data_IF_409207482657
#
_entry.id   IF_409207482657
#
_cell.length_a   1.000
_cell.length_b   1.000
_cell.length_c   1.000
_cell.angle_alpha   90.00
_cell.angle_beta   90.00
_cell.angle_gamma   90.00
#
_symmetry.space_group_name_H-M   'P 1'
#
loop_
_entity.id
_entity.type
_entity.pdbx_description
1 polymer ?
#
# COMPACT_ATOMS: atom_id res chain seq x y z
N UNK A 1 -14.81 7.00 1.65
CA UNK A 1 -13.71 6.33 0.93
C UNK A 1 -13.29 5.45 2.02
N UNK A 2 -13.24 4.04 1.91
CA UNK A 2 -12.06 3.23 2.60
C UNK A 2 -10.95 3.53 2.56
N UNK A 3 -10.01 3.17 3.86
CA UNK A 3 -8.52 3.55 3.74
C UNK A 3 -8.04 2.90 5.21
N UNK A 4 -6.99 2.38 4.79
CA UNK A 4 -6.38 2.13 6.25
C UNK A 4 -5.07 2.69 6.14
N UNK A 5 -4.66 3.36 7.63
CA UNK A 5 -3.90 4.12 8.27
C UNK A 5 -3.18 3.96 9.30
N UNK A 6 -1.66 3.31 8.69
CA UNK A 6 -0.54 3.15 9.33
C UNK A 6 -0.04 4.49 10.14
N UNK A 7 0.53 4.45 11.43
CA UNK A 7 0.78 5.42 12.27
C UNK A 7 1.99 4.68 12.78
N UNK A 8 3.43 4.83 12.13
CA UNK A 8 4.84 4.30 13.20
C UNK A 8 5.14 5.91 13.50
N UNK A 9 5.09 5.05 15.00
CA UNK A 9 5.81 6.04 15.63
C UNK A 9 7.03 5.61 16.31
N UNK A 10 7.79 6.17 17.00
CA UNK A 10 9.35 5.81 17.36
C UNK A 10 8.66 6.24 18.59
N UNK A 11 8.41 5.03 19.73
CA UNK A 11 8.49 5.27 20.71
C UNK A 11 9.71 4.21 21.46
N UNK A 12 10.20 4.98 22.64
CA UNK A 12 11.27 4.15 23.32
C UNK A 12 12.58 5.13 23.60
N UNK A 13 12.71 5.97 22.98
CA UNK A 13 13.89 6.82 22.71
C UNK A 13 14.83 7.26 24.42
N UNK A 14 13.90 7.00 25.40
CA UNK A 14 14.27 7.39 26.71
C UNK A 14 15.72 6.62 27.01
N UNK A 15 15.76 5.36 26.56
CA UNK A 15 17.20 4.61 26.81
C UNK A 15 18.22 5.04 26.19
N UNK A 16 18.37 5.61 24.69
CA UNK A 16 19.14 5.98 23.86
C UNK A 16 19.10 8.05 23.97
N UNK A 17 18.32 8.64 24.65
CA UNK A 17 18.86 9.90 24.93
C UNK A 17 19.34 10.08 26.16
N UNK A 18 19.41 9.08 26.95
CA UNK A 18 20.52 9.05 28.12
C UNK A 18 21.78 9.07 28.08
N UNK A 19 21.74 7.97 27.15
CA UNK A 19 23.36 7.62 26.35
C UNK A 19 24.23 9.12 25.28
N UNK A 20 22.80 10.03 25.30
CA UNK A 20 23.38 10.54 23.49
C UNK A 20 23.22 12.16 24.20
N UNK A 21 22.49 12.53 25.65
CA UNK A 21 22.16 13.89 26.21
C UNK A 21 22.75 15.10 25.38
N UNK A 22 24.16 14.86 24.72
CA UNK A 22 24.56 15.65 24.27
C UNK A 22 23.94 16.12 22.38
N UNK A 23 23.29 15.34 21.90
CA UNK A 23 22.93 15.73 20.40
C UNK A 23 21.49 15.38 20.20
N UNK A 24 20.43 16.28 20.78
CA UNK A 24 19.16 16.19 20.27
C UNK A 24 18.60 16.26 19.09
N UNK A 25 19.46 16.52 18.22
CA UNK A 25 19.27 17.20 16.67
C UNK A 25 19.48 16.20 15.85
N UNK A 26 20.82 15.31 16.40
CA UNK A 26 21.49 14.47 15.70
C UNK A 26 20.58 13.12 15.56
N UNK A 27 19.53 12.98 17.34
CA UNK A 27 18.83 11.71 17.31
C UNK A 27 17.29 12.06 16.47
N UNK A 28 17.32 13.16 16.82
CA UNK A 28 15.65 13.61 15.26
C UNK A 28 16.29 13.07 13.85
N UNK A 29 17.40 13.80 13.82
CA UNK A 29 17.82 13.62 11.93
C UNK A 29 17.67 12.04 11.56
N UNK A 30 18.06 11.00 12.82
CA UNK A 30 18.56 10.03 12.70
C UNK A 30 17.00 8.93 12.54
N UNK A 31 16.29 9.32 13.41
CA UNK A 31 15.04 8.56 13.19
C UNK A 31 13.70 9.01 12.18
N UNK A 32 13.92 10.38 12.06
CA UNK A 32 13.46 10.90 10.70
C UNK A 32 13.77 10.01 9.56
N UNK A 33 15.10 9.63 9.45
CA UNK A 33 15.61 8.81 8.29
C UNK A 33 15.13 7.28 8.18
N UNK A 34 15.10 6.78 9.70
CA UNK A 34 14.73 5.25 9.85
C UNK A 34 13.21 5.25 9.93
N UNK A 35 12.54 6.30 9.93
CA UNK A 35 10.83 6.07 9.89
C UNK A 35 10.99 6.14 8.17
N UNK A 36 11.53 7.07 7.63
CA UNK A 36 10.95 6.95 6.27
C UNK A 36 11.61 5.74 5.54
N UNK A 37 12.69 5.29 5.92
CA UNK A 37 13.38 3.97 5.07
C UNK A 37 12.69 2.65 5.85
N UNK A 38 11.68 2.77 7.00
CA UNK A 38 11.12 1.58 7.58
C UNK A 38 10.01 2.01 6.90
N UNK A 39 9.04 3.08 6.53
CA UNK A 39 7.79 3.26 5.57
C UNK A 39 7.88 2.26 4.08
N UNK A 40 9.24 2.84 3.75
CA UNK A 40 9.62 2.22 2.18
C UNK A 40 9.98 0.80 2.18
N UNK A 41 10.32 0.43 3.33
CA UNK A 41 10.26 -0.88 3.34
C UNK A 41 9.11 -1.84 2.97
N UNK A 42 8.10 -1.41 4.53
CA UNK A 42 7.33 -1.82 4.66
C UNK A 42 6.32 -1.80 3.10
N UNK A 43 6.41 -0.57 2.71
CA UNK A 43 5.61 -0.42 1.30
C UNK A 43 6.04 -1.39 0.58
N UNK A 44 6.98 -1.52 0.43
CA UNK A 44 7.56 -2.61 -0.79
C UNK A 44 7.49 -3.76 -0.58
N UNK A 45 7.37 -4.55 0.95
CA UNK A 45 7.20 -6.16 1.54
C UNK A 45 5.64 -6.14 1.15
N UNK A 46 5.14 -5.81 1.72
CA UNK A 46 3.31 -5.35 1.72
C UNK A 46 2.96 -5.34 0.56
N UNK A 47 3.49 -4.78 -0.59
CA UNK A 47 2.70 -4.68 -2.00
C UNK A 47 2.75 -5.56 -2.61
N UNK A 48 4.39 -6.57 -2.45
CA UNK A 48 4.47 -7.96 -3.22
C UNK A 48 4.16 -9.17 -2.55
N UNK A 49 3.47 -8.97 -1.14
CA UNK A 49 2.64 -10.02 -0.56
C UNK A 49 1.60 -10.06 -1.13
N UNK A 50 0.79 -8.69 -0.84
CA UNK A 50 -0.77 -8.54 -1.26
C UNK A 50 -1.02 -8.99 -2.83
N UNK A 51 0.20 -8.25 -3.52
CA UNK A 51 -0.13 -8.79 -4.90
C UNK A 51 0.35 -10.30 -5.38
N UNK A 52 1.07 -11.45 -4.75
CA UNK A 52 1.06 -12.59 -4.59
C UNK A 52 0.11 -13.30 -4.25
N UNK A 53 -0.84 -12.64 -2.77
CA UNK A 53 -1.70 -13.31 -2.22
C UNK A 53 -3.37 -13.17 -3.44
N UNK A 54 -3.10 -12.05 -4.33
CA UNK A 54 -4.33 -12.03 -5.56
C UNK A 54 -4.39 -11.95 -6.41
N UNK A 55 -2.82 -12.79 -6.71
CA UNK A 55 -2.55 -13.22 -8.04
C UNK A 55 -2.65 -11.96 -8.85
N UNK A 56 -1.66 -10.70 -9.00
CA UNK A 56 -1.76 -9.71 -9.37
C UNK A 56 -0.58 -9.17 -9.39
N UNK A 57 -0.68 -8.13 -10.61
CA UNK A 57 1.07 -7.75 -10.83
C UNK A 57 1.27 -6.41 -9.45
N UNK A 58 2.12 -5.37 -9.09
CA UNK A 58 2.60 -5.25 -7.82
C UNK A 58 2.14 -3.55 -8.21
N UNK A 59 2.11 -3.54 -9.00
CA UNK A 59 1.79 -2.25 -9.70
C UNK A 59 0.45 -1.19 -9.23
N UNK A 60 -0.86 -2.08 -9.54
CA UNK A 60 -1.97 -1.65 -9.09
C UNK A 60 -2.02 -1.21 -7.15
N UNK A 61 -1.69 -2.14 -6.81
CA UNK A 61 -1.50 -2.34 -5.41
C UNK A 61 -0.48 -1.05 -4.81
N UNK A 62 0.87 -1.10 -5.87
CA UNK A 62 1.72 -0.01 -5.31
C UNK A 62 1.30 1.75 -5.26
N UNK A 63 0.41 2.35 -6.62
CA UNK A 63 -0.24 2.85 -6.43
C UNK A 63 -1.06 3.18 -5.05
N UNK A 64 -1.50 2.69 -4.64
CA UNK A 64 -2.79 3.07 -2.98
C UNK A 64 -1.66 3.45 -2.00
N UNK A 65 -0.59 3.31 -1.90
CA UNK A 65 0.39 3.72 -0.87
C UNK A 65 0.92 5.07 -0.96
N UNK A 66 0.41 5.97 -0.24
CA UNK A 66 0.84 7.35 0.33
C UNK A 66 1.08 7.11 1.15
N UNK A 67 2.70 7.83 0.88
CA UNK A 67 3.72 8.41 2.45
C UNK A 67 3.90 9.29 2.76
N UNK A 68 3.26 9.88 3.70
CA UNK A 68 3.17 11.61 3.96
C UNK A 68 4.87 12.00 4.19
N UNK A 69 5.55 12.66 3.74
CA UNK A 69 6.57 12.97 4.01
C UNK A 69 6.95 14.49 4.25
N UNK A 70 5.44 14.58 5.31
CA UNK A 70 5.56 15.89 6.06
C UNK A 70 5.33 15.76 7.65
N UNK A 71 5.68 14.03 8.06
CA UNK A 71 5.76 13.97 9.25
C UNK A 71 7.12 14.75 9.65
N UNK A 72 7.01 15.23 11.52
CA UNK A 72 7.85 15.31 11.86
C UNK A 72 8.83 14.43 12.60
N UNK A 73 9.82 14.50 12.89
CA UNK A 73 11.07 13.78 13.02
C UNK A 73 10.88 12.45 14.28
N UNK A 74 9.35 12.12 14.64
CA UNK A 74 9.02 11.23 15.34
C UNK A 74 7.58 10.96 15.17
N UNK A 75 7.21 11.00 13.74
CA UNK A 75 5.92 9.86 13.10
C UNK A 75 6.25 10.34 11.62
N UNK A 76 5.93 8.87 10.86
CA UNK A 76 5.35 9.00 9.08
C UNK A 76 4.12 8.25 9.62
N UNK A 77 3.43 8.73 8.11
CA UNK A 77 1.96 7.84 8.28
C UNK A 77 2.31 7.48 6.43
N UNK A 78 1.94 6.32 6.97
CA UNK A 78 1.35 5.63 5.86
C UNK A 78 0.10 5.08 5.12
N UNK A 79 -0.89 5.51 4.64
CA UNK A 79 -2.03 5.49 4.14
C UNK A 79 -1.77 4.20 2.87
N UNK A 80 -2.91 3.70 3.02
CA UNK A 80 -3.16 2.49 1.91
C UNK A 80 -4.66 2.82 1.61
N UNK A 81 -5.03 2.88 0.69
CA UNK A 81 -6.05 3.46 0.18
C UNK A 81 -6.97 1.53 -0.35
N UNK A 82 -8.00 1.50 0.60
CA UNK A 82 -8.32 -0.01 0.02
C UNK A 82 -9.73 0.05 -0.72
N UNK A 83 -9.97 0.72 -1.51
CA UNK A 83 -11.10 0.80 -2.43
C UNK A 83 -10.81 -0.35 -3.46
N UNK A 84 -12.05 -0.76 -3.93
CA UNK A 84 -11.75 -1.96 -5.12
C UNK A 84 -11.36 -1.46 -6.38
N UNK A 85 -10.68 -2.63 -6.52
CA UNK A 85 -10.01 -2.64 -7.58
C UNK A 85 -10.50 -3.07 -8.97
N UNK A 86 -10.39 -2.12 -9.90
CA UNK A 86 -11.02 -2.59 -11.22
C UNK A 86 -10.22 -3.61 -11.84
N UNK A 87 -11.13 -4.55 -12.06
CA UNK A 87 -10.88 -6.06 -12.55
C UNK A 87 -9.25 -6.00 -14.13
N UNK A 88 -9.97 -4.79 -15.11
CA UNK A 88 -8.75 -4.59 -15.77
C UNK A 88 -7.21 -4.95 -15.08
N UNK A 89 -7.00 -4.29 -14.03
CA UNK A 89 -5.79 -4.47 -13.47
C UNK A 89 -5.11 -5.91 -13.10
N UNK A 90 -6.06 -7.21 -12.43
CA UNK A 90 -5.97 -8.27 -12.52
C UNK A 90 -5.66 -9.02 -13.46
N UNK A 91 -5.42 -8.70 -15.03
CA UNK A 91 -4.85 -9.34 -15.78
C UNK A 91 -5.49 -8.89 -17.53
N UNK A 92 -4.97 -8.92 -18.47
CA UNK A 92 -5.34 -8.75 -19.45
C UNK A 92 -7.14 -9.27 -19.60
N UNK A 93 -8.22 -8.14 -20.22
CA UNK A 93 -9.88 -8.54 -20.69
C UNK A 93 -9.76 -9.14 -21.57
N UNK A 94 -10.22 -10.37 -21.83
CA UNK A 94 -11.10 -11.09 -22.77
C UNK A 94 -12.71 -11.14 -22.95
N UNK A 95 -13.01 -10.74 -24.03
CA UNK A 95 -14.43 -11.07 -23.98
C UNK A 95 -14.96 -12.99 -24.49
N UNK A 96 -15.81 -13.08 -23.51
CA UNK A 96 -16.58 -14.44 -23.77
C UNK A 96 -17.86 -14.10 -24.30
N UNK A 97 -18.55 -15.66 -24.41
CA UNK A 97 -19.68 -15.81 -24.98
C UNK A 97 -20.98 -15.13 -23.92
N UNK A 98 -20.53 -15.20 -22.89
CA UNK A 98 -21.48 -15.04 -21.52
C UNK A 98 -21.21 -13.80 -20.19
N UNK A 99 -19.72 -13.32 -20.74
CA UNK A 99 -19.33 -12.41 -20.28
C UNK A 99 -17.76 -12.12 -20.45
N UNK A 100 -16.90 -11.19 -19.44
CA UNK A 100 -15.51 -11.59 -19.60
C UNK A 100 -14.93 -11.92 -18.30
N UNK A 101 -13.72 -12.66 -19.16
CA UNK A 101 -12.55 -13.57 -18.21
C UNK A 101 -11.27 -12.31 -18.36
N UNK A 102 -10.80 -11.95 -17.35
CA UNK A 102 -9.50 -11.71 -16.80
C UNK A 102 -8.72 -12.72 -15.71
N UNK A 103 -7.53 -13.50 -16.15
CA UNK A 103 -6.38 -13.82 -15.54
C UNK A 103 -7.39 -15.52 -15.64
N UNK A 104 -7.84 -16.31 -14.11
CA UNK A 104 -8.07 -17.27 -13.94
C UNK A 104 -9.86 -16.52 -12.91
N UNK A 105 -10.40 -15.44 -13.58
CA UNK A 105 -11.74 -14.86 -12.98
C UNK A 105 -12.39 -14.68 -13.70
N UNK A 106 -13.82 -14.99 -13.75
CA UNK A 106 -15.10 -14.74 -14.91
C UNK A 106 -15.86 -13.72 -14.52
N UNK A 107 -16.51 -12.78 -15.53
CA UNK A 107 -17.32 -11.93 -14.99
C UNK A 107 -18.65 -11.72 -15.97
N UNK A 108 -19.71 -12.61 -15.14
CA UNK A 108 -20.75 -12.87 -16.52
C UNK A 108 -21.45 -11.23 -16.70
N UNK A 109 -21.83 -11.55 -17.46
CA UNK A 109 -22.95 -9.82 -18.37
C UNK A 109 -22.09 -8.96 -18.27
N UNK A 110 -20.56 -8.83 -18.05
CA UNK A 110 -19.82 -8.17 -18.12
C UNK A 110 -19.00 -8.04 -19.68
N UNK A 111 -18.72 -6.47 -20.05
CA UNK A 111 -18.15 -6.57 -21.31
C UNK A 111 -17.12 -5.34 -21.36
N UNK A 112 -16.54 -5.53 -22.53
CA UNK A 112 -14.85 -4.81 -22.44
C UNK A 112 -15.74 -3.45 -23.37
N UNK A 113 -15.29 -2.46 -23.32
CA UNK A 113 -15.25 -0.79 -24.12
C UNK A 113 -14.60 -0.05 -23.20
N UNK A 114 -14.13 0.89 -24.34
CA UNK A 114 -12.85 2.14 -23.97
C UNK A 114 -13.57 3.35 -23.19
N UNK A 115 -15.29 3.40 -23.54
CA UNK A 115 -16.07 4.21 -23.43
C UNK A 115 -15.24 5.77 -23.41
N UNK A 116 -15.41 6.33 -22.79
CA UNK A 116 -14.68 7.95 -22.25
C UNK A 116 -13.28 7.78 -21.97
N UNK A 117 -12.39 6.62 -21.56
CA UNK A 117 -11.44 6.38 -21.59
C UNK A 117 -10.22 5.61 -22.76
N UNK A 118 -9.26 6.11 -22.86
CA UNK A 118 -8.09 5.50 -23.95
C UNK A 118 -7.76 3.99 -23.47
N UNK A 119 -8.21 3.10 -22.36
CA UNK A 119 -8.13 1.73 -21.63
C UNK A 119 -9.50 1.14 -21.85
N UNK A 120 -9.40 -0.30 -22.72
CA UNK A 120 -10.63 -1.19 -22.65
C UNK A 120 -10.62 -1.53 -21.01
N UNK A 121 -11.44 -1.34 -20.39
CA UNK A 121 -12.24 -1.57 -19.09
C UNK A 121 -13.32 -2.63 -19.32
N UNK A 122 -13.69 -3.51 -18.16
CA UNK A 122 -14.60 -4.31 -18.07
C UNK A 122 -15.58 -3.29 -17.36
N UNK A 123 -16.74 -2.94 -18.06
CA UNK A 123 -17.75 -2.78 -17.36
C UNK A 123 -19.45 -3.77 -17.36
N UNK A 124 -20.07 -3.28 -16.30
CA UNK A 124 -21.53 -4.56 -16.12
C UNK A 124 -22.57 -3.49 -15.96
N UNK A 125 -23.68 -3.60 -16.62
CA UNK A 125 -25.22 -3.22 -16.45
C UNK A 125 -25.85 -3.08 -15.08
N UNK A 126 -26.19 -2.44 -14.85
CA UNK A 126 -27.22 -2.68 -13.16
C UNK A 126 -28.43 -3.21 -13.19
N UNK A 127 -28.93 -3.33 -14.37
CA UNK A 127 -29.98 -4.11 -15.05
C UNK A 127 -30.11 -4.54 -16.17
N UNK A 128 -31.31 -4.71 -16.84
CA UNK A 128 -31.94 -5.26 -17.66
C UNK A 128 -31.67 -3.93 -18.78
N UNK A 129 -31.88 -2.40 -18.49
CA UNK A 129 -32.01 -1.39 -18.90
C UNK A 129 -30.34 -1.00 -19.74
N UNK A 130 -29.87 -0.74 -20.47
CA UNK A 130 -28.72 -0.07 -21.58
C UNK A 130 -28.28 1.16 -20.24
N UNK A 131 -28.83 1.64 -19.24
CA UNK A 131 -28.37 2.37 -18.22
C UNK A 131 -28.73 2.00 -16.91
N UNK A 132 -28.19 1.92 -15.88
CA UNK A 132 -26.95 2.98 -15.70
C UNK A 132 -25.71 1.69 -15.71
N UNK A 133 -24.43 1.96 -16.22
CA UNK A 133 -23.49 0.96 -16.25
C UNK A 133 -22.23 1.74 -15.34
N UNK A 134 -21.52 0.57 -15.28
CA UNK A 134 -20.87 0.66 -14.03
C UNK A 134 -19.36 -0.02 -14.03
N UNK A 135 -18.42 -0.23 -13.48
CA UNK A 135 -17.05 -0.29 -13.90
C UNK A 135 -17.22 -1.71 -13.30
N UNK A 136 -16.72 -2.99 -13.28
CA UNK A 136 -16.36 -3.90 -12.62
C UNK A 136 -15.18 -4.34 -12.09
N UNK A 137 -15.08 -4.00 -10.43
CA UNK A 137 -14.70 -4.18 -9.29
C UNK A 137 -14.50 -5.53 -8.31
N UNK A 138 -13.19 -5.47 -8.03
CA UNK A 138 -13.05 -6.25 -7.29
C UNK A 138 -12.61 -6.02 -5.76
N UNK A 139 -13.36 -6.43 -4.22
CA UNK A 139 -12.65 -6.29 -3.28
C UNK A 139 -11.11 -6.84 -2.43
N UNK A 140 -10.69 -6.43 -2.28
CA UNK A 140 -9.34 -7.02 -1.76
C UNK A 140 -9.05 -6.32 -0.46
N UNK A 141 -9.39 -5.96 0.67
CA UNK A 141 -9.71 -5.07 1.59
C UNK A 141 -9.37 -6.39 2.76
N UNK A 142 -10.17 -7.03 3.01
CA UNK A 142 -9.79 -8.39 3.68
C UNK A 142 -8.62 -8.93 3.73
N UNK A 143 -8.07 -9.38 2.53
CA UNK A 143 -6.66 -10.14 2.33
C UNK A 143 -5.83 -8.79 2.37
N UNK A 144 -5.78 -7.81 2.29
CA UNK A 144 -5.55 -6.54 2.48
C UNK A 144 -5.08 -6.24 3.99
N UNK A 145 -5.64 -5.90 4.34
CA UNK A 145 -5.40 -5.92 5.74
C UNK A 145 -4.91 -6.70 6.94
N UNK A 146 -5.15 -8.25 6.57
CA UNK A 146 -4.27 -9.31 7.11
C UNK A 146 -2.66 -8.99 6.80
N UNK A 147 -2.32 -9.11 5.89
CA UNK A 147 -0.94 -9.08 5.01
C UNK A 147 -0.62 -7.36 5.97
N UNK A 148 -1.13 -6.28 5.77
CA UNK A 148 -0.61 -5.25 6.51
C UNK A 148 -0.06 -5.34 8.21
N UNK A 149 -1.84 -6.12 8.71
CA UNK A 149 -1.39 -6.06 10.19
C UNK A 149 0.16 -7.30 10.90
N UNK A 150 0.46 -8.41 9.87
CA UNK A 150 1.43 -8.83 9.84
C UNK A 150 2.76 -8.09 9.61
N UNK A 151 2.68 -7.14 8.55
CA UNK A 151 3.50 -6.18 8.38
C UNK A 151 4.07 -4.72 8.91
N UNK A 152 2.85 -4.73 9.82
CA UNK A 152 3.08 -3.38 10.88
C UNK A 152 3.90 -4.05 12.42
N UNK A 153 3.94 -5.15 12.64
CA UNK A 153 4.59 -6.10 13.86
C UNK A 153 6.54 -5.88 13.38
N UNK A 154 6.43 -6.24 12.07
CA UNK A 154 7.95 -6.38 11.37
C UNK A 154 8.61 -5.27 11.23
N UNK A 155 7.69 -3.76 11.24
CA UNK A 155 7.76 -3.25 10.51
C UNK A 155 8.68 -2.15 11.96
N UNK A 156 8.53 -2.79 13.56
CA UNK A 156 8.37 -2.01 14.49
C UNK A 156 10.17 -2.66 15.24
N UNK A 157 10.44 -4.11 14.45
CA UNK A 157 12.22 -4.80 14.46
C UNK A 157 12.68 -3.75 13.61
N UNK A 158 12.42 -3.98 12.23
CA UNK A 158 13.17 -3.03 11.18
C UNK A 158 13.31 -1.53 11.63
N UNK A 159 12.49 -0.92 12.24
CA UNK A 159 12.59 0.28 12.54
C UNK A 159 14.02 0.82 13.98
N UNK A 160 13.70 -0.20 14.49
CA UNK A 160 14.92 -0.34 15.55
C UNK A 160 16.18 -0.44 14.55
N UNK A 161 16.34 -1.51 14.12
CA UNK A 161 17.61 -1.95 13.34
C UNK A 161 18.15 -0.39 12.68
N UNK A 162 17.39 0.06 11.60
CA UNK A 162 17.65 0.94 11.02
C UNK A 162 17.92 2.13 11.86
N UNK A 163 17.13 2.66 12.68
CA UNK A 163 17.67 3.46 13.92
C UNK A 163 18.63 3.14 14.57
N UNK A 164 19.59 2.32 14.32
CA UNK A 164 20.76 2.02 15.01
C UNK A 164 21.32 2.16 13.99
N UNK A 165 21.50 1.87 13.20
CA UNK A 165 22.69 2.30 11.80
C UNK A 165 22.55 4.10 11.58
N UNK A 166 21.20 4.28 11.54
CA UNK A 166 21.13 5.68 11.55
C UNK A 166 21.86 6.65 12.28
N UNK A 167 21.81 6.05 13.41
CA UNK A 167 22.22 7.03 14.86
C UNK A 167 23.80 6.98 14.52
N UNK A 168 24.16 5.42 14.59
CA UNK A 168 26.17 5.41 14.51
C UNK A 168 26.20 6.47 13.39
N UNK A 169 25.15 6.34 12.38
CA UNK A 169 26.29 7.35 10.76
C UNK A 169 25.96 8.48 11.69
N UNK A 170 25.11 8.96 11.59
CA UNK A 170 25.37 11.10 12.22
C UNK A 170 26.21 10.73 13.43
N UNK A 171 26.03 10.18 14.33
CA UNK A 171 27.45 10.57 15.52
C UNK A 171 28.97 10.18 15.31
N UNK A 172 28.81 9.79 13.89
CA UNK A 172 30.34 9.23 13.51
C UNK A 172 30.82 10.94 12.55
N UNK A 173 29.74 12.05 12.36
CA UNK A 173 30.04 12.90 11.66
C UNK A 173 29.80 14.49 12.75
#
# INVERSE_FOLDING_TARGET
MAGYELNLQADGWSSVEELLRDAPKKLDLAAARALRKTALWLRTHSTREIARELRITQSPVRHRYIINSRSTANEVKLWVGLNPISVHYLGTPEQTPTGVRVGHRAYDDAFISPMKTRHRLVWRRKGRERLPIERVTEDWDGPAMDVLSRWEKRAMERFAELFEQEARYVLSQ
#
